data_IF_065275411375
#
_entry.id   IF_065275411375
#
_cell.length_a   1.000
_cell.length_b   1.000
_cell.length_c   1.000
_cell.angle_alpha   90.00
_cell.angle_beta   90.00
_cell.angle_gamma   90.00
#
_symmetry.space_group_name_H-M   'P 1'
#
loop_
_entity.id
_entity.type
_entity.pdbx_description
1 polymer ?
#
# COMPACT_ATOMS: atom_id res chain seq x y z
N UNK A 1 -16.35 1.49 -1.16
CA UNK A 1 -15.27 0.52 -1.74
C UNK A 1 -15.26 -0.57 0.13
N UNK A 2 -14.82 -1.81 -0.39
CA UNK A 2 -15.08 -2.45 1.16
C UNK A 2 -13.83 -3.70 1.18
N UNK A 3 -12.66 -3.00 1.33
CA UNK A 3 -11.30 -3.79 0.76
C UNK A 3 -10.14 -2.71 0.54
N UNK A 4 -9.21 -2.86 1.29
CA UNK A 4 -7.78 -2.32 0.52
C UNK A 4 -7.56 -2.24 -0.80
N UNK A 5 -7.24 -1.08 -1.55
CA UNK A 5 -6.86 -1.08 -2.70
C UNK A 5 -5.36 -0.78 -2.77
N UNK A 6 -4.99 -1.06 -3.95
CA UNK A 6 -3.54 -0.97 -4.77
C UNK A 6 -3.42 0.84 -4.70
N UNK A 7 -2.20 1.09 -3.66
CA UNK A 7 -1.73 2.37 -4.48
C UNK A 7 -0.79 2.17 -5.52
N UNK A 8 0.36 1.16 -4.54
CA UNK A 8 0.82 0.93 -6.71
C UNK A 8 2.26 -0.08 -5.95
N UNK A 9 2.79 -0.39 -7.30
CA UNK A 9 4.06 -1.40 -7.18
C UNK A 9 4.79 -0.81 -6.99
N UNK A 10 6.24 -0.19 -6.54
CA UNK A 10 7.12 0.88 -6.60
C UNK A 10 8.09 0.24 -6.36
N UNK A 11 9.51 0.02 -7.70
CA UNK A 11 10.65 -0.70 -7.81
C UNK A 11 11.54 -0.09 -6.93
N UNK A 12 12.65 -0.91 -5.72
CA UNK A 12 13.27 -0.36 -5.12
C UNK A 12 14.85 -0.11 -5.42
N UNK A 13 15.81 0.64 -4.95
CA UNK A 13 16.97 -0.36 -4.93
C UNK A 13 17.22 -0.92 -3.41
N UNK A 14 17.83 -1.99 -2.87
CA UNK A 14 17.85 -2.00 -1.90
C UNK A 14 19.24 -1.28 -1.12
N UNK A 15 19.08 -0.93 0.22
CA UNK A 15 17.21 -1.00 0.92
C UNK A 15 16.54 -0.13 1.07
N UNK A 16 15.60 0.11 -0.02
CA UNK A 16 14.67 0.88 -0.24
C UNK A 16 14.68 2.21 -0.71
N UNK A 17 15.57 2.49 -1.62
CA UNK A 17 16.17 3.90 -1.95
C UNK A 17 15.04 3.57 -3.57
N UNK A 18 14.08 4.60 -3.41
CA UNK A 18 13.77 4.41 -5.14
C UNK A 18 14.22 4.77 -6.19
N UNK A 19 14.26 4.34 -7.14
CA UNK A 19 15.38 4.22 -8.38
C UNK A 19 15.56 5.95 -9.23
N UNK A 20 16.69 6.06 -9.40
CA UNK A 20 16.57 7.29 -10.28
C UNK A 20 17.21 7.05 -11.73
N UNK A 21 16.61 7.99 -12.42
CA UNK A 21 16.94 7.37 -13.69
C UNK A 21 16.97 5.83 -14.72
N UNK A 22 15.78 5.21 -14.60
CA UNK A 22 15.54 4.15 -15.13
C UNK A 22 15.74 4.57 -16.62
N UNK A 23 15.53 3.55 -17.45
CA UNK A 23 15.67 3.55 -19.28
C UNK A 23 14.26 4.86 -19.38
N UNK A 24 14.38 5.38 -20.47
CA UNK A 24 13.05 5.77 -21.34
C UNK A 24 12.43 4.76 -21.63
N UNK A 25 11.34 4.63 -20.95
CA UNK A 25 9.93 3.45 -21.74
C UNK A 25 8.72 4.06 -22.49
N UNK A 26 7.98 3.38 -22.82
CA UNK A 26 7.26 3.87 -23.76
C UNK A 26 6.21 4.59 -22.97
N UNK A 27 5.11 5.40 -23.45
CA UNK A 27 4.23 6.38 -22.88
C UNK A 27 3.30 5.93 -22.22
N UNK A 28 2.20 6.23 -21.26
CA UNK A 28 1.28 5.18 -21.00
C UNK A 28 -0.03 5.21 -22.35
N UNK A 29 -0.56 4.13 -22.18
CA UNK A 29 -1.36 3.77 -23.17
C UNK A 29 -2.78 3.01 -22.57
N UNK A 30 -4.04 3.38 -22.23
CA UNK A 30 -4.46 3.08 -21.61
C UNK A 30 -5.51 1.97 -22.51
N UNK A 31 -5.05 2.03 -23.66
CA UNK A 31 -5.89 0.70 -24.55
C UNK A 31 -5.21 -0.37 -24.11
N UNK A 32 -4.07 -1.03 -24.09
CA UNK A 32 -3.32 -1.83 -23.44
C UNK A 32 -3.68 -2.64 -22.26
N UNK A 33 -4.55 -2.02 -21.54
CA UNK A 33 -4.98 -2.05 -20.23
C UNK A 33 -6.36 -2.62 -20.69
N UNK A 34 -6.61 -2.86 -21.72
CA UNK A 34 -8.43 -3.23 -21.80
C UNK A 34 -9.06 -4.59 -21.56
N UNK A 35 -8.25 -4.95 -21.29
CA UNK A 35 -8.51 -6.51 -21.24
C UNK A 35 -8.24 -6.54 -19.27
N UNK A 36 -7.73 -5.84 -18.74
CA UNK A 36 -7.93 -5.50 -17.27
C UNK A 36 -8.79 -4.63 -16.42
N UNK A 37 -9.12 -3.70 -17.52
CA UNK A 37 -9.68 -2.60 -17.32
C UNK A 37 -10.63 -2.56 -15.83
N UNK A 38 -11.41 -3.77 -16.12
CA UNK A 38 -12.74 -4.01 -15.09
C UNK A 38 -12.16 -4.58 -13.76
N UNK A 39 -10.60 -5.19 -13.45
CA UNK A 39 -10.12 -5.49 -12.17
C UNK A 39 -8.98 -3.98 -11.81
N UNK A 40 -8.78 -2.96 -12.58
CA UNK A 40 -8.20 -2.05 -12.38
C UNK A 40 -9.22 -1.09 -11.64
N UNK A 41 -10.34 -0.95 -12.45
CA UNK A 41 -11.60 -0.35 -12.04
C UNK A 41 -11.85 -0.45 -10.38
N UNK A 42 -11.86 -1.47 -10.05
CA UNK A 42 -12.41 -2.29 -8.83
C UNK A 42 -11.12 -2.29 -7.58
N UNK A 43 -9.48 -2.80 -8.29
CA UNK A 43 -9.03 -3.04 -7.01
C UNK A 43 -7.47 -1.81 -6.78
N UNK A 44 -7.74 -1.14 -7.98
CA UNK A 44 -6.47 0.07 -8.62
C UNK A 44 -7.71 1.70 -8.37
N UNK A 45 -8.42 1.42 -7.62
CA UNK A 45 -9.14 3.06 -7.59
C UNK A 45 -8.25 4.12 -7.27
N UNK A 46 -8.75 5.28 -7.38
CA UNK A 46 -8.29 6.72 -7.12
C UNK A 46 -9.29 7.36 -6.28
N UNK A 47 -9.04 7.34 -5.17
CA UNK A 47 -9.69 7.76 -3.82
C UNK A 47 -9.95 8.80 -4.04
N UNK A 48 -9.15 10.13 -4.54
CA UNK A 48 -9.55 10.85 -5.00
C UNK A 48 -10.95 11.31 -5.95
N UNK A 49 -10.63 10.46 -6.92
CA UNK A 49 -11.71 10.07 -7.78
C UNK A 49 -12.18 9.42 -8.57
N UNK A 50 -13.24 8.28 -7.49
CA UNK A 50 -13.21 7.50 -8.19
C UNK A 50 -14.00 7.21 -9.72
N UNK A 51 -14.93 8.33 -10.19
CA UNK A 51 -15.66 8.25 -11.65
C UNK A 51 -14.22 8.20 -12.74
N UNK A 52 -13.19 8.58 -12.16
CA UNK A 52 -12.17 8.82 -13.35
C UNK A 52 -10.45 8.32 -12.46
N UNK A 53 -10.09 6.90 -12.59
CA UNK A 53 -8.63 6.66 -11.85
C UNK A 53 -7.72 6.52 -13.03
N UNK A 54 -8.18 6.83 -14.42
CA UNK A 54 -6.83 6.85 -15.31
C UNK A 54 -5.74 7.90 -14.99
N UNK A 55 -5.78 9.11 -14.89
CA UNK A 55 -4.61 10.06 -14.14
C UNK A 55 -3.84 9.58 -12.88
N UNK A 56 -4.41 8.72 -11.55
CA UNK A 56 -4.01 7.90 -11.03
C UNK A 56 -2.86 7.02 -11.64
N UNK A 57 -3.66 6.17 -12.47
CA UNK A 57 -2.84 4.97 -12.94
C UNK A 57 -1.81 5.51 -13.89
N UNK A 58 -1.58 6.47 -15.05
CA UNK A 58 -1.02 7.41 -15.44
C UNK A 58 0.14 7.96 -14.44
N UNK A 59 -0.20 8.27 -13.29
CA UNK A 59 0.92 8.58 -11.84
C UNK A 59 1.71 8.01 -12.08
N UNK A 60 0.87 6.37 -11.71
CA UNK A 60 1.50 5.41 -10.65
C UNK A 60 2.92 4.74 -11.98
N UNK A 61 2.10 4.67 -13.07
CA UNK A 61 3.21 4.20 -14.74
C UNK A 61 4.46 5.13 -15.16
N UNK A 62 4.11 6.57 -14.81
CA UNK A 62 5.14 7.11 -15.11
C UNK A 62 6.27 7.35 -14.14
N UNK A 63 5.66 7.16 -12.54
CA UNK A 63 6.46 7.91 -11.60
C UNK A 63 6.82 6.44 -11.21
N UNK A 64 6.72 5.06 -11.13
CA UNK A 64 7.05 4.12 -10.87
C UNK A 64 7.20 2.71 -11.98
N UNK A 65 6.20 2.33 -12.51
CA UNK A 65 5.86 1.62 -13.86
C UNK A 65 7.03 1.55 -14.66
N UNK A 66 7.41 2.58 -15.46
CA UNK A 66 8.56 2.41 -16.05
C UNK A 66 9.74 2.05 -15.57
N UNK A 67 10.28 2.32 -14.22
CA UNK A 67 11.44 2.02 -13.56
C UNK A 67 10.79 -0.11 -13.29
N UNK A 68 9.50 -0.43 -13.27
CA UNK A 68 9.52 -1.90 -13.24
C UNK A 68 9.93 -2.76 -14.70
N UNK A 69 10.00 -2.12 -15.31
CA UNK A 69 10.11 -2.69 -16.45
C UNK A 69 11.34 -3.18 -16.99
N UNK A 70 12.52 -2.79 -16.09
CA UNK A 70 13.66 -3.19 -15.86
C UNK A 70 13.69 -4.56 -15.43
N UNK A 71 12.44 -5.25 -14.41
CA UNK A 71 12.50 -6.35 -14.36
C UNK A 71 12.43 -7.45 -15.75
N UNK A 72 12.98 -8.75 -15.47
CA UNK A 72 12.45 -9.57 -16.63
C UNK A 72 10.86 -10.05 -16.43
N UNK A 73 10.24 -10.24 -15.59
CA UNK A 73 9.06 -10.74 -15.51
C UNK A 73 8.16 -9.78 -15.15
N UNK A 74 8.67 -7.87 -15.44
CA UNK A 74 7.31 -6.93 -16.08
C UNK A 74 8.09 -6.17 -17.01
N UNK A 75 7.62 -6.89 -18.35
CA UNK A 75 8.11 -6.62 -19.50
C UNK A 75 7.73 -4.97 -19.81
N UNK A 76 6.39 -4.77 -19.64
CA UNK A 76 5.68 -3.52 -20.27
C UNK A 76 4.76 -2.82 -19.14
N UNK A 77 3.72 -2.30 -19.21
CA UNK A 77 3.04 -1.28 -19.20
C UNK A 77 1.59 -2.50 -18.94
N UNK A 78 0.55 -3.24 -19.39
CA UNK A 78 0.25 -4.52 -19.21
C UNK A 78 0.56 -5.11 -18.31
N UNK A 79 2.30 -5.69 -18.09
CA UNK A 79 2.79 -6.56 -17.12
C UNK A 79 2.85 -5.69 -15.64
N UNK A 80 3.08 -4.85 -15.54
CA UNK A 80 3.31 -3.88 -14.56
C UNK A 80 1.73 -3.88 -13.73
N UNK A 81 0.59 -3.42 -14.49
CA UNK A 81 -0.51 -3.61 -13.80
C UNK A 81 -1.16 -4.54 -13.46
N UNK A 82 -1.09 -5.51 -14.62
CA UNK A 82 -1.51 -7.33 -14.11
C UNK A 82 -0.66 -8.32 -12.75
N UNK A 83 0.56 -7.74 -12.74
CA UNK A 83 1.68 -8.18 -11.98
C UNK A 83 1.08 -7.50 -10.57
N UNK A 84 0.55 -6.34 -10.36
CA UNK A 84 0.22 -5.86 -8.99
C UNK A 84 -1.49 -6.16 -8.80
N UNK A 85 -2.04 -6.44 -9.86
CA UNK A 85 -3.47 -7.21 -9.62
C UNK A 85 -3.08 -8.72 -8.93
N UNK A 86 -2.07 -9.21 -9.55
CA UNK A 86 -1.91 -10.78 -9.14
C UNK A 86 -1.30 -10.70 -7.61
N UNK A 87 -0.24 -9.55 -7.33
CA UNK A 87 0.30 -9.46 -6.23
C UNK A 87 -0.82 -9.19 -5.34
N UNK A 88 -2.07 -8.04 -5.16
CA UNK A 88 -2.80 -7.88 -4.12
C UNK A 88 -3.95 -9.27 -4.17
N UNK A 89 -4.42 -9.90 -4.88
CA UNK A 89 -4.71 -11.06 -4.77
C UNK A 89 -4.52 -11.89 -3.87
N UNK A 90 -3.31 -12.26 -4.21
CA UNK A 90 -1.95 -13.15 -3.53
C UNK A 90 -1.88 -13.02 -2.16
N UNK A 91 -1.97 -11.10 -1.71
CA UNK A 91 -1.75 -11.10 -0.31
C UNK A 91 -3.28 -11.00 0.92
N UNK A 92 -4.43 -10.69 -0.35
CA UNK A 92 -5.76 -10.95 0.24
C UNK A 92 -5.66 -10.36 1.70
N UNK A 93 -5.11 -8.96 2.09
CA UNK A 93 -4.69 -9.26 3.17
C UNK A 93 -6.13 -8.60 4.73
N UNK A 94 -7.33 -7.86 3.57
CA UNK A 94 -8.71 -7.78 4.78
C UNK A 94 -8.82 -8.92 5.47
N UNK A 95 -9.02 -10.26 4.25
CA UNK A 95 -9.28 -11.65 4.66
C UNK A 95 -8.41 -11.79 5.57
N UNK A 96 -6.98 -12.22 5.52
CA UNK A 96 -5.98 -13.00 6.17
C UNK A 96 -6.05 -11.83 8.06
N UNK A 97 -6.22 -10.80 7.83
CA UNK A 97 -6.53 -9.67 9.33
C UNK A 97 -8.02 -10.39 10.02
N UNK A 98 -9.13 -10.45 8.80
CA UNK A 98 -10.04 -10.92 9.62
C UNK A 98 -10.04 -12.28 9.85
N UNK A 99 -9.35 -13.55 9.56
CA UNK A 99 -9.04 -14.99 10.31
C UNK A 99 -8.00 -14.99 11.46
N UNK A 100 -7.56 -14.23 11.59
CA UNK A 100 -6.87 -13.80 13.11
C UNK A 100 -7.92 -12.52 13.54
N UNK A 101 -9.04 -12.35 13.74
CA UNK A 101 -10.07 -11.79 14.63
C UNK A 101 -9.91 -10.00 14.29
N UNK A 102 -8.49 -9.66 13.66
CA UNK A 102 -8.48 -7.93 13.07
C UNK A 102 -9.63 -7.45 12.12
N UNK A 103 -10.36 -6.81 12.56
CA UNK A 103 -11.31 -6.44 11.82
C UNK A 103 -11.49 -4.81 11.71
N UNK A 104 -12.02 -4.24 10.64
CA UNK A 104 -12.27 -2.74 10.60
C UNK A 104 -13.04 -2.39 11.46
N UNK A 105 -13.20 -1.64 12.59
CA UNK A 105 -14.22 -1.09 13.75
C UNK A 105 -13.70 0.24 13.89
N UNK A 106 -15.00 1.12 13.50
CA UNK A 106 -15.09 2.63 13.47
C UNK A 106 -14.75 2.81 15.83
N UNK A 107 -14.33 3.89 16.09
CA UNK A 107 -13.99 3.94 17.27
C UNK A 107 -13.20 3.22 17.92
N UNK A 108 -12.64 2.10 17.83
CA UNK A 108 -12.01 1.35 18.60
C UNK A 108 -10.34 0.57 18.36
N UNK A 109 -9.81 1.18 19.04
CA UNK A 109 -7.90 0.94 18.84
C UNK A 109 -7.56 -0.47 18.92
N UNK A 110 -6.87 -0.62 18.35
CA UNK A 110 -5.37 -1.80 17.90
C UNK A 110 -4.27 -1.43 18.17
N UNK A 111 -3.85 -2.61 18.74
CA UNK A 111 -2.60 -2.43 18.45
C UNK A 111 -1.28 -2.27 17.74
N UNK A 112 -0.68 -0.87 17.42
CA UNK A 112 0.40 -1.56 16.88
C UNK A 112 1.21 -2.15 16.65
N UNK A 113 1.62 -2.91 17.78
CA UNK A 113 2.58 -3.86 18.23
C UNK A 113 1.57 -5.49 18.04
N UNK A 114 0.44 -5.62 18.16
CA UNK A 114 -0.29 -6.89 17.70
C UNK A 114 -0.27 -6.45 15.98
N UNK A 115 -1.12 -5.93 15.56
CA UNK A 115 -1.07 -5.27 14.07
C UNK A 115 0.10 -5.95 13.52
N UNK A 116 1.37 -5.13 13.94
CA UNK A 116 2.32 -6.13 12.85
C UNK A 116 3.00 -7.82 13.31
N UNK A 117 2.62 -8.09 14.88
CA UNK A 117 2.80 -9.61 15.25
C UNK A 117 2.11 -10.43 14.46
N UNK A 118 0.84 -9.82 13.95
CA UNK A 118 -0.10 -10.62 12.96
C UNK A 118 0.73 -10.73 11.68
N UNK A 119 0.69 -9.62 11.42
CA UNK A 119 0.81 -9.95 9.61
C UNK A 119 2.50 -10.61 9.95
N UNK A 120 3.13 -10.47 10.42
CA UNK A 120 4.65 -10.84 10.95
C UNK A 120 4.20 -12.46 11.17
N UNK A 121 3.26 -13.02 12.04
CA UNK A 121 2.54 -14.57 11.23
C UNK A 121 1.75 -15.04 10.69
N UNK A 122 1.60 -14.01 10.28
CA UNK A 122 0.54 -14.64 8.65
C UNK A 122 1.18 -14.49 7.50
N UNK A 123 1.91 -13.50 6.98
CA UNK A 123 2.86 -13.70 5.86
C UNK A 123 4.19 -14.11 6.06
N UNK A 124 4.55 -14.77 7.18
CA UNK A 124 5.75 -14.80 7.49
C UNK A 124 7.24 -14.00 6.95
N UNK A 125 6.51 -12.81 7.24
CA UNK A 125 7.30 -11.61 6.64
C UNK A 125 7.67 -10.39 7.34
N UNK A 126 8.78 -9.28 7.66
CA UNK A 126 8.33 -8.10 8.21
C UNK A 126 7.93 -7.58 6.86
N UNK A 127 6.19 -6.45 7.21
CA UNK A 127 5.60 -5.47 6.38
C UNK A 127 5.94 -4.30 6.99
N UNK A 128 5.46 -3.03 6.19
CA UNK A 128 5.57 -2.00 6.71
C UNK A 128 4.39 -1.49 7.07
N UNK A 129 3.93 -0.29 8.06
CA UNK A 129 2.40 0.57 8.40
C UNK A 129 2.95 1.26 8.33
N UNK A 130 2.23 2.07 7.89
CA UNK A 130 1.71 4.02 7.66
C UNK A 130 0.52 4.26 8.09
N UNK A 131 0.20 5.44 8.89
CA UNK A 131 -0.70 5.89 9.21
C UNK A 131 -1.06 7.33 8.68
N UNK A 132 -2.72 7.90 9.05
CA UNK A 132 -2.75 9.11 8.40
C UNK A 132 -3.30 9.52 10.08
N UNK A 133 -2.54 10.81 10.27
CA UNK A 133 -2.56 11.64 11.71
C UNK A 133 -3.84 12.40 11.27
N UNK A 134 -5.09 11.86 12.35
CA UNK A 134 -6.04 12.82 11.98
C UNK A 134 -5.55 14.48 12.96
N UNK A 135 -6.38 15.42 12.42
CA UNK A 135 -6.19 16.65 13.05
C UNK A 135 -6.81 16.92 14.51
N UNK A 136 -7.55 15.92 15.27
CA UNK A 136 -7.55 15.49 16.60
C UNK A 136 -6.14 15.11 16.94
N UNK A 137 -5.67 14.66 16.37
CA UNK A 137 -4.21 13.84 16.98
C UNK A 137 -2.99 15.05 16.93
N UNK A 138 -3.19 16.19 15.98
CA UNK A 138 -2.62 17.00 16.07
C UNK A 138 -2.02 18.09 17.30
N UNK A 139 -3.39 18.60 17.07
CA UNK A 139 -3.92 19.43 18.03
C UNK A 139 -4.01 18.60 19.70
N UNK A 140 -4.34 17.26 19.76
CA UNK A 140 -3.56 17.02 20.79
C UNK A 140 -2.15 16.58 21.54
N UNK A 141 -1.24 16.62 20.67
CA UNK A 141 -0.15 16.89 20.81
C UNK A 141 0.72 17.72 21.39
N UNK A 142 -0.01 19.21 20.99
CA UNK A 142 0.29 20.49 21.74
C UNK A 142 -0.44 20.36 23.27
N UNK A 143 -1.12 19.42 23.72
CA UNK A 143 -1.29 19.58 25.17
C UNK A 143 -0.73 18.00 25.45
N UNK A 144 -0.32 17.69 26.93
CA UNK A 144 0.18 16.56 27.42
C UNK A 144 -1.17 15.53 27.39
N UNK A 145 -1.76 15.19 26.40
CA UNK A 145 -3.28 14.59 26.97
C UNK A 145 -2.89 12.85 26.03
N UNK A 146 -2.21 12.00 27.06
CA UNK A 146 -1.45 10.73 26.41
C UNK A 146 -2.58 9.59 26.12
N UNK A 147 -4.12 9.73 26.23
CA UNK A 147 -5.06 9.23 25.96
C UNK A 147 -5.75 8.46 24.92
N UNK A 148 -5.24 9.78 23.79
CA UNK A 148 -6.54 9.75 22.51
C UNK A 148 -5.72 10.76 21.23
N UNK A 149 -4.89 9.66 20.79
CA UNK A 149 -3.79 10.14 19.70
C UNK A 149 -4.92 9.43 18.87
N UNK A 150 -5.92 9.97 17.83
CA UNK A 150 -6.31 9.30 16.60
C UNK A 150 -5.39 9.41 15.36
N UNK A 151 -4.34 8.16 15.20
CA UNK A 151 -3.99 7.91 14.28
C UNK A 151 -4.35 6.83 13.35
N UNK A 152 -5.02 6.55 11.79
CA UNK A 152 -5.72 6.02 11.34
C UNK A 152 -4.82 5.40 10.26
N UNK A 153 -4.86 3.54 10.02
CA UNK A 153 -4.23 2.62 9.54
C UNK A 153 -4.45 3.11 7.80
N UNK A 154 -3.48 3.97 7.07
CA UNK A 154 -3.50 4.02 5.90
C UNK A 154 -3.13 3.60 4.89
N UNK A 155 -1.74 2.59 5.22
CA UNK A 155 -1.32 1.73 3.90
C UNK A 155 -0.28 0.64 4.46
N UNK A 156 -0.73 -0.62 4.12
CA UNK A 156 0.35 -1.93 4.67
C UNK A 156 1.32 -2.09 3.44
N UNK A 157 2.41 -2.08 3.66
CA UNK A 157 3.32 -2.44 2.55
C UNK A 157 4.43 -3.51 2.67
N UNK A 158 4.21 -4.21 1.48
CA UNK A 158 4.82 -5.54 1.38
C UNK A 158 5.94 -5.51 0.35
N UNK A 159 7.21 -6.33 0.58
CA UNK A 159 8.09 -6.10 -0.02
C UNK A 159 8.45 -7.87 -0.59
N UNK A 160 8.43 -7.40 -2.59
CA UNK A 160 8.82 -9.07 -2.86
C UNK A 160 10.08 -8.61 -3.63
N UNK A 161 11.11 -9.34 -3.63
CA UNK A 161 12.28 -9.85 -4.51
C UNK A 161 11.97 -9.60 -5.87
N UNK A 162 12.89 -9.50 -6.76
CA UNK A 162 12.43 -9.38 -8.50
C UNK A 162 11.63 -11.25 -8.97
N UNK A 163 12.17 -11.82 -7.81
CA UNK A 163 11.32 -13.46 -8.22
C UNK A 163 9.54 -13.27 -8.43
N UNK A 164 9.25 -11.62 -7.39
CA UNK A 164 8.02 -11.97 -6.94
C UNK A 164 7.56 -12.69 -5.59
N UNK A 165 8.56 -13.34 -5.02
CA UNK A 165 8.73 -13.45 -3.59
C UNK A 165 8.51 -12.48 -2.88
N UNK A 166 7.71 -13.23 -1.82
CA UNK A 166 7.58 -12.19 -0.60
C UNK A 166 8.93 -12.09 0.28
N UNK A 167 9.65 -10.82 0.86
CA UNK A 167 10.80 -10.73 1.82
C UNK A 167 10.56 -9.65 2.70
N UNK A 168 11.29 -9.63 3.89
CA UNK A 168 11.51 -9.14 4.54
C UNK A 168 11.60 -7.49 3.55
N UNK A 169 10.93 -6.47 4.24
CA UNK A 169 10.80 -5.36 3.80
C UNK A 169 11.60 -4.81 4.61
N UNK A 170 12.83 -3.90 4.43
CA UNK A 170 14.05 -2.90 4.92
C UNK A 170 13.60 -2.51 6.31
N UNK A 171 14.63 -2.46 7.04
CA UNK A 171 14.73 -1.34 8.57
C UNK A 171 14.70 -0.28 7.54
N UNK A 172 13.73 0.67 7.42
CA UNK A 172 13.86 2.41 7.12
C UNK A 172 13.57 2.92 7.91
N UNK A 173 14.39 4.05 8.76
CA UNK A 173 13.62 5.03 9.21
C UNK A 173 12.46 5.52 8.81
N UNK A 174 11.40 5.66 9.60
CA UNK A 174 10.25 5.63 9.55
C UNK A 174 9.71 7.47 9.16
N UNK A 175 9.19 7.86 8.44
CA UNK A 175 8.83 9.33 7.90
C UNK A 175 7.78 9.72 9.02
N UNK A 176 8.29 10.50 10.33
CA UNK A 176 7.31 11.32 11.19
C UNK A 176 6.40 11.57 10.97
N UNK A 177 5.68 11.67 9.81
CA UNK A 177 4.58 12.12 9.48
C UNK A 177 3.60 10.91 9.38
N UNK A 178 4.04 9.41 9.06
CA UNK A 178 3.49 8.79 8.28
C UNK A 178 3.55 7.52 9.13
N UNK A 179 4.39 7.87 10.43
CA UNK A 179 4.65 6.63 12.10
C UNK A 179 3.58 6.27 12.44
N UNK A 180 3.26 4.98 13.07
CA UNK A 180 1.72 4.96 13.37
C UNK A 180 1.97 4.77 14.72
N UNK A 181 1.64 5.82 15.45
CA UNK A 181 1.36 5.27 17.06
C UNK A 181 1.41 3.89 18.00
N UNK A 182 1.67 3.87 18.94
CA UNK A 182 1.18 2.65 19.67
C UNK A 182 -0.49 2.23 19.70
N UNK A 183 -0.94 3.38 19.51
CA UNK A 183 -2.48 2.59 18.93
C UNK A 183 -3.26 3.59 18.18
N UNK A 184 -3.70 2.97 17.12
CA UNK A 184 -4.39 3.14 15.84
C UNK A 184 -5.54 2.85 15.87
N UNK A 185 -6.25 3.33 14.58
CA UNK A 185 -7.71 3.35 14.38
C UNK A 185 -7.62 2.08 13.11
N UNK A 186 -8.16 1.04 12.93
CA UNK A 186 -8.95 0.69 11.71
C UNK A 186 -10.02 0.97 11.14
N UNK A 187 -10.28 1.88 10.64
CA UNK A 187 -11.73 2.23 10.63
C UNK A 187 -12.40 1.62 9.54
N UNK A 188 -13.60 1.17 9.55
CA UNK A 188 -14.95 0.59 8.57
C UNK A 188 -14.33 1.20 7.11
N UNK A 189 -14.02 0.66 5.89
CA UNK A 189 -14.63 1.30 4.46
C UNK A 189 -15.80 1.55 4.09
N UNK A 190 -15.86 2.96 3.62
CA UNK A 190 -16.24 3.77 3.14
C UNK A 190 -17.14 3.72 2.13
#
# INVERSE_FOLDING_TARGET
MNDFNIHGLWPSVWPGKQPTNCSAHPNFDIDKLWDIRGQLDSEWVNLKDYQNPIPFWEHEWYKHGQCATEDSLISDELGYFNTSLILRDKIDLLNTLNTYGIQPANNQLLGRIELLNTLRQAYNARVLVTCQKTPKYERRRRHHHRHNQLALLSEVRFCFNPQLELIDCPMQEEDNNTECPLWIEFPEFN
#
